data_IF_592138771395
#
_entry.id   IF_592138771395
#
_cell.length_a   1.000
_cell.length_b   1.000
_cell.length_c   1.000
_cell.angle_alpha   90.00
_cell.angle_beta   90.00
_cell.angle_gamma   90.00
#
_symmetry.space_group_name_H-M   'P 1'
#
loop_
_entity.id
_entity.type
_entity.pdbx_description
1 polymer ?
#
# COMPACT_ATOMS: atom_id res chain seq x y z
N UNK A 1 -0.19 -13.13 -18.66
CA UNK A 1 -0.91 -13.01 -17.61
C UNK A 1 -2.03 -14.30 -16.61
N UNK A 2 -2.11 -14.64 -15.55
CA UNK A 2 -3.04 -14.92 -14.90
C UNK A 2 -3.95 -15.69 -15.30
N UNK A 3 -4.99 -16.47 -16.10
CA UNK A 3 -6.27 -16.43 -16.67
C UNK A 3 -7.07 -16.30 -15.55
N UNK A 4 -8.66 -15.62 -15.89
CA UNK A 4 -9.29 -14.64 -14.73
C UNK A 4 -10.38 -15.91 -14.16
N UNK A 5 -10.11 -17.44 -14.61
CA UNK A 5 -10.97 -18.70 -14.06
C UNK A 5 -10.28 -19.22 -12.81
N UNK A 6 -9.13 -18.71 -12.69
CA UNK A 6 -7.78 -18.96 -11.78
C UNK A 6 -8.05 -17.67 -10.82
N UNK A 7 -8.52 -16.79 -11.16
CA UNK A 7 -8.80 -15.80 -10.17
C UNK A 7 -10.23 -15.85 -9.26
N UNK A 8 -11.16 -16.36 -10.05
CA UNK A 8 -12.77 -16.65 -9.63
C UNK A 8 -12.52 -18.23 -8.54
N UNK A 9 -11.51 -18.93 -8.99
CA UNK A 9 -11.47 -20.31 -7.57
C UNK A 9 -11.53 -19.74 -6.25
N UNK A 10 -11.96 -20.54 -5.20
CA UNK A 10 -12.10 -19.81 -4.10
C UNK A 10 -10.69 -20.59 -3.23
N UNK A 11 -9.83 -20.65 -3.38
CA UNK A 11 -8.79 -21.42 -2.55
C UNK A 11 -7.85 -20.57 -2.88
N UNK A 12 -6.62 -20.79 -1.85
CA UNK A 12 -5.30 -19.28 -1.88
C UNK A 12 -4.88 -20.18 -3.53
N UNK A 13 -4.03 -18.78 -3.73
CA UNK A 13 -3.28 -19.07 -5.23
C UNK A 13 -1.69 -18.88 -5.18
N UNK A 14 -0.66 -19.66 -5.81
CA UNK A 14 0.39 -19.64 -5.69
C UNK A 14 0.76 -19.92 -7.12
N UNK A 15 1.77 -18.71 -7.44
CA UNK A 15 2.41 -18.58 -8.78
C UNK A 15 3.67 -18.52 -8.78
N UNK A 16 4.31 -18.67 -9.79
CA UNK A 16 5.94 -19.07 -9.85
C UNK A 16 6.03 -17.94 -11.35
N UNK A 17 6.37 -16.87 -10.98
CA UNK A 17 6.26 -15.86 -11.85
C UNK A 17 7.67 -14.12 -11.44
N UNK A 18 8.36 -14.15 -12.24
CA UNK A 18 8.93 -12.83 -11.93
C UNK A 18 7.78 -11.46 -12.01
N UNK A 19 8.62 -10.94 -10.88
CA UNK A 19 7.87 -9.27 -10.62
C UNK A 19 7.85 -8.51 -12.12
N UNK A 20 6.51 -7.73 -12.18
CA UNK A 20 6.86 -6.78 -13.18
C UNK A 20 6.95 -5.38 -13.32
N UNK A 21 8.09 -4.80 -14.08
CA UNK A 21 8.01 -3.27 -13.56
C UNK A 21 6.65 -2.24 -13.03
N UNK A 22 5.69 -2.45 -13.87
CA UNK A 22 4.52 -1.63 -13.12
C UNK A 22 3.83 -2.10 -11.88
N UNK A 23 4.75 -3.37 -11.11
CA UNK A 23 3.97 -3.78 -10.10
C UNK A 23 3.81 -2.43 -8.91
N UNK A 24 3.24 -2.48 -8.26
CA UNK A 24 3.46 -1.80 -6.80
C UNK A 24 4.71 -2.26 -6.02
N UNK A 25 5.75 -0.99 -5.51
CA UNK A 25 7.01 -1.52 -5.08
C UNK A 25 7.23 -2.79 -4.58
N UNK A 26 6.42 -2.61 -3.14
CA UNK A 26 6.77 -3.93 -2.27
C UNK A 26 6.88 -4.97 -2.72
N UNK A 27 5.64 -5.55 -4.43
CA UNK A 27 5.72 -6.38 -5.12
C UNK A 27 6.36 -6.50 -5.85
N UNK A 28 7.79 -5.52 -5.50
CA UNK A 28 8.72 -6.09 -7.01
C UNK A 28 9.72 -6.94 -6.13
N UNK A 29 9.61 -7.62 -5.25
CA UNK A 29 10.40 -8.17 -4.32
C UNK A 29 10.44 -9.53 -5.37
N UNK A 30 11.43 -10.70 -4.47
CA UNK A 30 11.46 -11.76 -4.79
C UNK A 30 10.23 -12.91 -3.99
N UNK A 31 9.74 -12.64 -3.64
CA UNK A 31 7.91 -13.10 -2.93
C UNK A 31 7.03 -11.94 -2.78
N UNK A 32 6.28 -11.84 -3.04
CA UNK A 32 4.78 -11.50 -2.18
C UNK A 32 4.05 -12.43 -1.68
N UNK A 33 3.20 -11.66 -0.53
CA UNK A 33 1.80 -12.50 -0.24
C UNK A 33 1.05 -11.58 0.19
N UNK A 34 -0.02 -11.61 -0.46
CA UNK A 34 -1.03 -10.46 -0.31
C UNK A 34 -2.53 -11.46 0.35
N UNK A 35 -3.00 -11.03 1.54
CA UNK A 35 -4.20 -11.95 2.09
C UNK A 35 -5.58 -10.95 1.57
N UNK A 36 -6.60 -11.34 0.75
CA UNK A 36 -7.62 -10.45 0.82
C UNK A 36 -8.81 -11.55 0.99
N UNK A 37 -10.08 -10.77 1.59
CA UNK A 37 -11.17 -11.50 2.06
C UNK A 37 -10.60 -13.06 2.17
N UNK A 38 -10.05 -13.48 3.49
CA UNK A 38 -9.35 -14.84 3.93
C UNK A 38 -8.87 -15.96 2.88
N UNK A 39 -8.11 -14.89 1.83
CA UNK A 39 -7.23 -15.58 0.70
C UNK A 39 -5.95 -15.29 0.65
N UNK A 40 -5.47 -16.40 0.60
CA UNK A 40 -3.63 -15.80 0.12
C UNK A 40 -3.59 -16.08 -1.87
N UNK A 41 -2.47 -14.42 -1.89
CA UNK A 41 -2.43 -14.65 -3.27
C UNK A 41 -0.68 -14.56 -2.81
N UNK A 42 -0.08 -15.80 -3.32
CA UNK A 42 1.22 -15.74 -2.85
C UNK A 42 1.77 -15.97 -4.36
N UNK A 43 3.32 -14.59 -4.82
CA UNK A 43 3.70 -15.00 -5.93
C UNK A 43 5.35 -14.78 -5.33
N UNK A 44 6.16 -16.18 -5.91
CA UNK A 44 7.12 -16.03 -5.84
C UNK A 44 8.28 -16.11 -7.18
N UNK A 45 9.66 -16.08 -7.57
CA UNK A 45 10.57 -16.25 -9.00
C UNK A 45 11.16 -17.18 -8.73
N UNK A 46 11.14 -18.05 -7.18
CA UNK A 46 11.81 -19.67 -7.70
C UNK A 46 10.51 -20.93 -7.51
N UNK A 47 10.30 -21.73 -8.34
CA UNK A 47 9.47 -22.46 -8.33
C UNK A 47 9.28 -23.56 -7.08
N UNK A 48 10.42 -23.62 -6.64
CA UNK A 48 10.90 -24.78 -5.01
C UNK A 48 9.87 -23.89 -4.03
N UNK A 49 10.24 -22.53 -4.15
CA UNK A 49 9.89 -21.72 -3.24
C UNK A 49 8.48 -22.01 -3.28
N UNK A 50 8.00 -21.47 -4.07
CA UNK A 50 6.21 -21.40 -4.55
C UNK A 50 5.39 -22.90 -4.29
N UNK A 51 6.55 -24.07 -4.23
CA UNK A 51 5.72 -25.16 -3.97
C UNK A 51 5.83 -25.47 -2.48
N UNK A 52 6.67 -25.43 -2.14
CA UNK A 52 7.10 -25.10 -0.41
C UNK A 52 5.72 -24.46 0.14
N UNK A 53 5.56 -23.25 -0.09
CA UNK A 53 4.53 -22.56 -0.26
C UNK A 53 3.47 -22.86 0.22
N UNK A 54 2.70 -23.32 -0.65
CA UNK A 54 1.89 -24.08 -1.41
C UNK A 54 1.40 -25.48 -0.52
N UNK A 55 2.11 -26.20 -0.48
CA UNK A 55 1.98 -27.61 0.78
C UNK A 55 2.08 -26.74 2.29
N UNK A 56 3.16 -26.21 2.35
CA UNK A 56 2.80 -25.33 3.71
C UNK A 56 1.52 -24.42 4.56
N UNK A 57 1.12 -23.87 3.37
CA UNK A 57 -0.18 -22.84 3.42
C UNK A 57 -1.39 -22.73 2.30
N UNK A 58 -1.45 -24.08 1.51
CA UNK A 58 -2.34 -24.12 0.46
C UNK A 58 -4.06 -24.06 1.15
N UNK A 59 -3.96 -24.70 1.88
CA UNK A 59 -5.23 -24.57 2.83
C UNK A 59 -5.48 -23.36 4.20
N UNK A 60 -4.40 -22.59 4.29
CA UNK A 60 -4.56 -21.63 5.36
C UNK A 60 -5.62 -20.55 5.07
N UNK A 61 -6.57 -20.30 6.46
CA UNK A 61 -7.53 -18.99 6.16
C UNK A 61 -6.74 -17.96 6.77
N UNK A 62 -6.32 -16.90 5.55
CA UNK A 62 -5.91 -15.88 5.39
C UNK A 62 -6.35 -15.09 6.50
N UNK A 63 -7.74 -15.08 7.33
CA UNK A 63 -8.02 -13.92 8.15
C UNK A 63 -7.17 -14.32 9.80
N UNK A 64 -6.35 -15.42 9.72
CA UNK A 64 -5.28 -16.15 10.96
C UNK A 64 -3.71 -16.25 10.65
N UNK A 65 -3.65 -15.75 9.24
CA UNK A 65 -2.32 -16.09 8.52
C UNK A 65 -0.81 -15.18 9.32
N UNK A 66 -1.10 -14.11 9.57
CA UNK A 66 -0.45 -13.10 10.30
C UNK A 66 -0.15 -13.37 11.62
N UNK A 67 -0.92 -13.97 12.40
CA UNK A 67 -0.46 -14.42 13.55
C UNK A 67 0.62 -15.15 13.85
N UNK A 68 1.13 -14.60 15.03
CA UNK A 68 2.82 -14.81 15.70
C UNK A 68 3.41 -16.63 15.09
N UNK A 69 1.86 -17.73 15.35
CA UNK A 69 2.62 -18.71 14.84
C UNK A 69 3.24 -19.44 13.24
N UNK A 70 1.89 -18.77 12.55
CA UNK A 70 2.25 -18.49 11.01
C UNK A 70 3.64 -18.31 10.64
N UNK A 71 3.47 -16.87 11.01
CA UNK A 71 4.57 -15.39 11.01
C UNK A 71 6.09 -16.67 11.18
N UNK A 72 6.05 -17.19 12.00
CA UNK A 72 7.28 -18.39 12.65
C UNK A 72 7.51 -19.36 11.75
N UNK A 73 6.43 -19.85 11.35
CA UNK A 73 6.30 -21.18 10.74
C UNK A 73 7.06 -20.42 9.02
N UNK A 74 6.38 -19.16 8.30
CA UNK A 74 6.74 -18.78 7.02
C UNK A 74 8.08 -18.27 7.20
N UNK A 75 8.96 -17.49 8.48
CA UNK A 75 10.24 -17.74 8.51
C UNK A 75 11.12 -18.31 8.44
N UNK A 76 10.73 -19.51 9.02
CA UNK A 76 11.77 -21.04 9.45
C UNK A 76 11.44 -21.45 7.91
N UNK A 77 10.31 -21.91 7.11
CA UNK A 77 10.38 -22.33 5.56
C UNK A 77 11.43 -21.39 4.81
N UNK A 78 11.10 -20.07 4.81
CA UNK A 78 11.74 -19.21 3.95
C UNK A 78 13.27 -18.96 3.96
N UNK A 79 13.72 -19.46 5.19
CA UNK A 79 15.21 -19.25 6.01
C UNK A 79 15.79 -20.71 4.82
N UNK A 80 15.11 -21.80 4.89
CA UNK A 80 15.79 -23.00 3.66
C UNK A 80 15.79 -22.88 2.43
N UNK A 81 15.82 -21.15 1.97
CA UNK A 81 15.65 -20.50 0.56
C UNK A 81 16.91 -19.65 0.90
N UNK A 82 17.25 -19.15 1.64
CA UNK A 82 17.91 -17.71 1.71
C UNK A 82 16.75 -16.85 2.15
N UNK A 83 16.34 -16.82 2.13
CA UNK A 83 14.90 -15.70 2.19
C UNK A 83 14.48 -15.20 3.72
N UNK A 84 13.99 -13.98 3.95
CA UNK A 84 13.45 -13.41 4.91
C UNK A 84 12.04 -12.48 4.53
N UNK A 85 11.36 -12.29 5.50
CA UNK A 85 10.35 -11.81 5.67
C UNK A 85 11.09 -10.28 5.90
N UNK A 86 10.81 -8.75 4.89
CA UNK A 86 11.29 -7.80 4.73
C UNK A 86 10.36 -6.39 5.02
N UNK A 87 8.79 -6.76 5.00
CA UNK A 87 8.02 -5.99 5.06
C UNK A 87 6.45 -6.95 5.38
N UNK A 88 6.00 -6.49 6.12
CA UNK A 88 4.38 -6.67 6.59
C UNK A 88 3.45 -5.39 6.91
N UNK A 89 2.68 -5.31 6.49
CA UNK A 89 1.70 -4.34 6.86
C UNK A 89 0.22 -4.36 6.09
N UNK A 90 -0.49 -3.94 6.79
CA UNK A 90 -1.91 -3.60 6.50
C UNK A 90 -2.35 -2.49 5.11
N UNK A 91 -2.82 -3.24 3.87
CA UNK A 91 -3.40 -2.15 3.30
C UNK A 91 -4.91 -1.61 3.29
N UNK A 92 -5.00 -0.57 3.23
CA UNK A 92 -6.49 -0.31 3.23
C UNK A 92 -6.97 0.03 1.75
N UNK A 93 -8.01 -0.01 1.44
CA UNK A 93 -8.45 0.14 0.04
C UNK A 93 -9.69 0.56 0.64
N UNK A 94 -10.11 1.49 -0.68
CA UNK A 94 -11.88 2.09 -0.27
C UNK A 94 -12.73 1.37 -0.20
N UNK A 95 -13.86 1.74 0.33
CA UNK A 95 -14.99 0.29 1.32
C UNK A 95 -15.95 0.58 0.45
N UNK A 96 -16.06 1.99 -0.35
CA UNK A 96 -17.10 2.23 -2.13
C UNK A 96 -17.80 3.98 -1.44
N UNK A 97 -17.26 4.67 -0.80
CA UNK A 97 -18.15 5.68 -0.76
C UNK A 97 -17.24 7.33 -0.86
N UNK A 98 -16.90 7.54 -1.68
CA UNK A 98 -15.59 8.76 -1.72
C UNK A 98 -16.64 10.10 -1.84
N UNK A 99 -15.83 10.89 -0.77
CA UNK A 99 -16.86 12.58 -0.85
C UNK A 99 -16.18 12.90 -2.54
N UNK A 100 -17.49 13.77 -2.65
CA UNK A 100 -16.24 14.31 -3.63
C UNK A 100 -17.14 16.38 -3.06
N UNK A 101 -17.08 16.48 -2.02
CA UNK A 101 -17.27 17.89 -1.34
C UNK A 101 -16.22 17.93 -0.27
N UNK A 102 -15.08 19.22 -0.87
CA UNK A 102 -14.24 19.84 -0.03
C UNK A 102 -14.92 19.99 1.14
N UNK A 103 -14.09 20.02 2.42
CA UNK A 103 -14.48 21.12 3.50
C UNK A 103 -14.06 22.50 3.90
N UNK A 104 -14.85 23.34 3.85
CA UNK A 104 -13.99 24.41 3.95
C UNK A 104 -13.09 24.72 4.22
N UNK A 105 -11.72 25.49 3.72
CA UNK A 105 -10.70 25.44 3.73
C UNK A 105 -9.68 24.70 3.12
N UNK A 106 -10.58 23.46 2.66
CA UNK A 106 -9.55 22.85 1.64
C UNK A 106 -9.72 23.15 -0.03
N UNK A 107 -8.29 23.00 -0.23
CA UNK A 107 -7.95 22.98 -1.83
C UNK A 107 -7.40 21.79 -2.52
N UNK A 108 -7.29 22.24 -4.29
CA UNK A 108 -6.66 20.67 -4.74
C UNK A 108 -5.63 21.41 -5.00
N UNK A 109 -4.16 20.71 -4.74
CA UNK A 109 -3.14 20.92 -5.68
C UNK A 109 -2.91 20.37 -6.14
N UNK A 110 -2.46 20.65 -7.96
CA UNK A 110 -2.18 19.92 -9.10
C UNK A 110 -0.86 19.40 -8.93
N UNK A 111 -0.41 18.54 -9.56
CA UNK A 111 1.21 17.70 -9.65
C UNK A 111 1.98 19.11 -10.42
N UNK A 112 1.81 20.20 -10.60
CA UNK A 112 2.63 21.14 -10.90
C UNK A 112 2.78 22.14 -9.81
N UNK A 113 1.71 21.83 -9.35
CA UNK A 113 2.12 22.92 -7.74
C UNK A 113 2.88 22.08 -6.75
N UNK A 114 2.48 21.23 -6.59
CA UNK A 114 3.45 20.14 -5.50
C UNK A 114 4.78 20.59 -5.30
N UNK A 115 6.20 20.66 -6.19
CA UNK A 115 7.19 20.89 -5.78
C UNK A 115 7.06 22.37 -5.43
N UNK A 116 6.45 23.44 -5.18
CA UNK A 116 6.15 23.91 -3.84
C UNK A 116 6.62 24.10 -2.80
N UNK A 117 6.39 22.92 -2.67
CA UNK A 117 5.81 22.32 -1.25
C UNK A 117 6.96 21.62 -0.29
N UNK A 118 8.32 21.31 -1.87
CA UNK A 118 9.43 20.60 -1.22
C UNK A 118 10.11 21.39 -0.02
N UNK A 119 10.14 22.88 0.25
CA UNK A 119 11.11 23.63 0.90
C UNK A 119 10.54 23.44 2.79
N UNK A 120 9.08 22.93 2.91
CA UNK A 120 8.62 22.67 4.08
C UNK A 120 8.78 21.11 4.79
N UNK A 121 9.99 21.40 5.18
CA UNK A 121 10.50 19.91 5.52
C UNK A 121 9.48 19.21 6.48
N UNK A 122 8.55 19.71 7.03
CA UNK A 122 7.33 19.49 8.16
C UNK A 122 6.14 18.21 7.26
N UNK A 123 6.44 18.23 6.02
CA UNK A 123 5.81 17.36 5.31
C UNK A 123 7.09 16.35 4.66
N UNK A 124 6.52 15.52 4.99
CA UNK A 124 7.34 13.89 5.61
C UNK A 124 6.93 12.87 4.34
N UNK A 125 5.13 12.25 4.41
CA UNK A 125 5.05 11.61 4.10
C UNK A 125 4.13 11.96 2.32
N UNK A 126 3.15 12.90 3.01
CA UNK A 126 1.96 13.59 1.97
C UNK A 126 2.80 13.78 0.26
N UNK A 127 3.83 14.13 0.16
CA UNK A 127 4.46 14.13 -1.22
C UNK A 127 5.89 13.30 -0.73
N UNK A 128 6.12 12.56 -2.23
CA UNK A 128 7.50 11.41 -2.13
C UNK A 128 8.32 12.32 -2.75
N UNK A 129 8.28 13.26 -3.78
CA UNK A 129 9.14 13.72 -4.40
C UNK A 129 10.08 12.74 -5.58
N UNK A 130 9.64 11.46 -5.87
CA UNK A 130 10.10 10.11 -6.47
C UNK A 130 9.57 10.55 -7.80
N UNK A 131 10.73 10.82 -9.10
CA UNK A 131 10.48 10.26 -10.19
C UNK A 131 9.66 9.24 -10.78
N UNK A 132 10.36 7.94 -9.63
CA UNK A 132 9.74 6.38 -10.46
C UNK A 132 8.19 6.36 -9.55
N UNK A 133 7.88 7.16 -8.79
CA UNK A 133 6.69 6.91 -8.03
C UNK A 133 6.22 8.53 -7.65
N UNK A 134 5.97 9.16 -8.98
CA UNK A 134 5.71 10.85 -9.00
C UNK A 134 4.27 11.30 -8.15
N UNK A 135 4.00 12.18 -7.51
CA UNK A 135 3.19 12.66 -7.21
C UNK A 135 2.47 13.43 -8.38
N UNK A 136 0.65 12.56 -7.93
CA UNK A 136 -0.13 13.09 -8.96
C UNK A 136 -0.63 14.14 -8.18
N UNK A 137 -1.62 14.05 -7.46
CA UNK A 137 -2.55 15.01 -6.84
C UNK A 137 -2.15 15.42 -5.10
N UNK A 138 -2.95 16.32 -4.76
CA UNK A 138 -2.59 16.38 -3.01
C UNK A 138 -4.31 17.33 -2.73
N UNK A 139 -4.32 17.36 -1.43
CA UNK A 139 -5.20 17.80 -0.56
C UNK A 139 -4.49 19.20 0.22
N UNK A 140 -4.75 20.44 0.15
CA UNK A 140 -4.08 21.06 1.14
C UNK A 140 -5.59 21.45 2.37
N UNK A 141 -4.97 21.81 3.30
CA UNK A 141 -6.19 22.34 3.81
C UNK A 141 -5.63 23.45 4.65
N UNK A 142 -5.94 24.94 4.86
CA UNK A 142 -6.07 26.32 5.48
C UNK A 142 -6.39 26.99 6.08
N UNK A 143 -5.93 27.37 7.14
CA UNK A 143 -6.47 28.15 8.24
C UNK A 143 -5.36 29.79 8.16
N UNK A 144 -6.28 30.52 8.55
CA UNK A 144 -5.88 32.38 8.20
C UNK A 144 -4.71 32.58 7.38
N UNK A 145 -4.44 31.58 6.75
CA UNK A 145 -3.55 31.88 5.44
C UNK A 145 -2.63 30.85 5.61
N UNK A 146 -2.17 29.88 6.66
CA UNK A 146 -1.47 29.07 6.44
C UNK A 146 -1.91 27.45 6.66
N UNK A 147 -0.84 26.81 5.92
CA UNK A 147 -1.13 25.25 5.71
C UNK A 147 -1.12 24.18 6.53
N UNK A 148 -2.17 23.98 7.47
CA UNK A 148 -2.18 23.20 8.84
C UNK A 148 -2.13 21.66 8.53
N UNK A 149 -3.09 21.21 7.25
CA UNK A 149 -2.58 19.64 6.60
C UNK A 149 -2.56 19.59 5.34
N UNK A 150 -1.73 18.61 4.82
CA UNK A 150 -1.73 17.95 3.49
C UNK A 150 -2.14 16.61 3.51
N UNK A 151 -2.54 15.66 2.59
CA UNK A 151 -2.60 14.62 2.08
C UNK A 151 -2.16 14.84 0.06
N UNK A 152 -1.03 13.67 -0.10
CA UNK A 152 -0.68 13.55 -1.54
C UNK A 152 -1.15 12.11 -1.81
N UNK A 153 -1.40 12.24 -2.84
CA UNK A 153 -1.61 10.74 -3.82
C UNK A 153 -0.28 10.59 -5.28
N UNK A 154 0.70 9.96 -4.53
CA UNK A 154 1.73 8.97 -5.21
C UNK A 154 1.31 7.99 -6.16
N UNK A 155 1.83 7.93 -7.64
CA UNK A 155 1.48 6.63 -8.40
C UNK A 155 2.66 6.01 -8.09
N UNK A 156 1.91 4.30 -7.80
CA UNK A 156 2.93 3.80 -7.16
C UNK A 156 2.62 2.25 -8.05
N UNK A 157 3.30 2.13 -9.16
CA UNK A 157 2.77 0.81 -9.82
C UNK A 157 1.59 1.35 -11.01
N UNK A 158 1.03 0.48 -11.86
CA UNK A 158 -0.64 0.52 -12.68
C UNK A 158 -1.39 0.88 -12.02
N UNK A 159 -1.39 -0.11 -11.02
CA UNK A 159 -3.28 0.15 -10.85
C UNK A 159 -3.46 1.19 -9.18
N UNK A 160 -2.50 0.89 -8.78
CA UNK A 160 -1.91 1.52 -7.37
C UNK A 160 -1.44 2.80 -7.24
N UNK A 161 -1.85 4.03 -5.98
CA UNK A 161 -1.90 4.70 -5.77
C UNK A 161 -1.68 4.61 -4.26
N UNK A 162 -0.56 5.38 -3.51
CA UNK A 162 -0.07 5.51 -2.10
C UNK A 162 -0.72 6.89 -1.50
N UNK A 163 -1.31 7.17 -0.67
CA UNK A 163 -1.82 8.05 0.25
C UNK A 163 -0.88 8.35 1.02
N UNK A 164 -0.38 9.64 1.43
CA UNK A 164 0.44 9.71 2.46
C UNK A 164 -0.59 11.14 2.96
N UNK A 165 -0.78 11.41 4.52
CA UNK A 165 -1.25 12.38 5.01
C UNK A 165 -0.58 13.04 6.39
N UNK A 166 -0.39 14.49 6.71
CA UNK A 166 0.47 14.98 7.63
C UNK A 166 -0.64 15.98 7.87
N UNK A 167 -0.57 16.04 9.53
CA UNK A 167 -0.80 17.40 10.09
C UNK A 167 0.42 18.07 10.53
N UNK A 168 0.51 19.38 10.03
CA UNK A 168 1.65 20.53 10.11
C UNK A 168 1.96 20.53 11.78
N UNK A 169 0.77 20.84 12.25
CA UNK A 169 0.44 21.75 13.83
C UNK A 169 -0.50 20.26 14.25
N UNK A 170 0.59 20.00 15.65
CA UNK A 170 0.15 18.83 16.61
C UNK A 170 -1.22 19.12 16.83
N UNK A 171 -1.69 20.97 17.18
CA UNK A 171 -2.58 21.32 17.99
C UNK A 171 -4.19 20.73 16.88
N UNK A 172 -4.15 20.71 16.19
CA UNK A 172 -5.22 20.38 15.11
C UNK A 172 -5.19 18.70 15.26
N UNK A 173 -4.10 17.78 16.10
CA UNK A 173 -5.18 16.02 16.11
C UNK A 173 -6.06 16.02 16.67
N UNK A 174 -6.70 14.64 16.59
CA UNK A 174 -7.83 14.31 16.83
C UNK A 174 -9.19 15.08 16.47
N UNK A 175 -9.02 16.16 15.66
CA UNK A 175 -10.24 16.57 15.09
C UNK A 175 -11.08 16.45 13.81
N UNK A 176 -10.63 14.95 13.46
CA UNK A 176 -10.52 14.58 12.16
C UNK A 176 -10.24 15.37 10.98
N UNK A 177 -9.47 15.97 10.96
CA UNK A 177 -8.82 16.81 9.62
C UNK A 177 -7.94 15.99 8.56
N UNK A 178 -7.35 14.62 9.03
CA UNK A 178 -6.77 13.84 8.20
C UNK A 178 -7.79 13.10 7.54
N UNK A 179 -8.91 12.43 7.96
CA UNK A 179 -9.53 11.57 7.40
C UNK A 179 -10.32 12.61 6.60
N UNK A 180 -10.80 13.61 6.55
CA UNK A 180 -11.36 14.31 5.23
C UNK A 180 -10.61 14.99 4.26
N UNK A 181 -9.47 14.65 4.44
CA UNK A 181 -8.04 14.82 3.63
C UNK A 181 -8.35 13.51 2.18
N UNK A 182 -8.75 12.67 3.14
CA UNK A 182 -8.14 11.21 3.01
C UNK A 182 -9.70 10.83 2.39
N UNK A 183 -11.02 10.99 2.07
CA UNK A 183 -12.22 10.54 2.53
C UNK A 183 -13.13 10.91 0.29
#
# INVERSE_FOLDING_TARGET
QVPASRLQNTGNLFVTRPPVPTARSWARDVGDIVIRKGRLWVRTTKPEVTAALADAFGQADGAWFLEMKTVEQLTELLRNFGLKVTNMAPFFVPSSQLSRQLTAGMHLIEADAIPKYQANHAIKMAFGYDPAAPDRLGIGYELDGDLVAVAGASQNGRYCWEIGVELLDPAFRHQGIASRLVQ
#
